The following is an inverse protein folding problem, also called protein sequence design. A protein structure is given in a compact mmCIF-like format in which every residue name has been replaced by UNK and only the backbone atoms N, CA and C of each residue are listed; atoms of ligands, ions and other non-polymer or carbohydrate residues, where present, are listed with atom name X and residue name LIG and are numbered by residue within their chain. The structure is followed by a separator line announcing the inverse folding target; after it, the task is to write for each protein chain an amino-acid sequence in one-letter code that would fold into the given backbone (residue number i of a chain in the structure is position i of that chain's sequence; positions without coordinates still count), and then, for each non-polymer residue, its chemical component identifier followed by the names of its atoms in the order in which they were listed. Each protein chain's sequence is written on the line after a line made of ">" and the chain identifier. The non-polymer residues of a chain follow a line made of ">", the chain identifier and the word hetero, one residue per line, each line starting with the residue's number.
data_IF_148214117852
#
_entry.id   IF_148214117852
#
_cell.length_a   1.000
_cell.length_b   1.000
_cell.length_c   1.000
_cell.angle_alpha   90.00
_cell.angle_beta   90.00
_cell.angle_gamma   90.00
#
_symmetry.space_group_name_H-M   'P 1'
#
loop_
_entity.id
_entity.type
_entity.pdbx_description
1 polymer ?
#
# COMPACT_ATOMS: atom_id res chain seq x y z
N UNK A 1 -5.95 17.29 -1.19
CA UNK A 1 -4.67 17.30 -2.13
C UNK A 1 -3.80 16.06 -1.49
N UNK A 2 -4.03 15.05 -2.64
CA UNK A 2 -3.23 13.24 -2.12
C UNK A 2 -1.73 14.30 -3.23
N UNK A 3 -1.13 13.87 -2.46
CA UNK A 3 0.38 14.36 -3.06
C UNK A 3 1.08 12.80 -3.54
N UNK A 4 1.00 12.80 -4.81
CA UNK A 4 1.88 11.36 -5.20
C UNK A 4 3.02 12.23 -5.50
N UNK A 5 3.99 11.30 -4.58
CA UNK A 5 5.73 11.37 -4.19
C UNK A 5 6.47 10.32 -5.31
N UNK A 6 6.75 10.90 -6.56
CA UNK A 6 7.27 10.17 -7.41
C UNK A 6 8.82 10.27 -7.75
N UNK A 7 9.51 9.51 -6.48
CA UNK A 7 11.41 9.88 -6.25
C UNK A 7 11.53 8.68 -7.35
N UNK A 8 11.88 9.38 -8.06
CA UNK A 8 13.26 7.95 -9.07
C UNK A 8 14.28 8.09 -8.34
N UNK A 9 14.43 7.14 -7.89
CA UNK A 9 15.97 6.61 -7.16
C UNK A 9 16.77 6.66 -8.05
N UNK A 10 17.65 7.17 -8.83
CA UNK A 10 18.97 6.89 -9.93
C UNK A 10 20.04 6.37 -8.48
N UNK A 11 20.10 5.26 -8.71
CA UNK A 11 20.97 4.52 -7.71
C UNK A 11 22.34 4.81 -8.17
N UNK A 12 22.90 5.50 -6.74
CA UNK A 12 24.31 5.40 -6.39
C UNK A 12 24.51 4.94 -5.03
N UNK A 13 25.32 3.85 -4.65
CA UNK A 13 26.79 4.48 -3.34
C UNK A 13 25.69 4.31 -2.01
N UNK A 14 25.64 3.33 -1.60
CA UNK A 14 26.61 2.99 -0.24
C UNK A 14 25.64 3.53 1.01
N UNK A 15 24.44 3.28 0.65
CA UNK A 15 23.56 3.19 2.33
C UNK A 15 22.80 1.81 2.45
N UNK A 16 22.86 0.82 3.40
CA UNK A 16 22.83 -0.27 3.22
C UNK A 16 20.92 -0.57 3.36
N UNK A 17 20.60 -0.25 2.16
CA UNK A 17 19.02 -0.37 1.08
C UNK A 17 18.49 -1.43 1.56
N UNK A 18 17.68 -1.41 2.15
CA UNK A 18 16.42 -2.25 2.04
C UNK A 18 16.14 -2.34 0.65
N UNK A 19 16.47 -4.36 0.45
CA UNK A 19 15.98 -4.99 -0.90
C UNK A 19 14.80 -4.90 -0.58
N UNK A 20 13.94 -3.93 -1.27
CA UNK A 20 12.50 -4.12 -1.34
C UNK A 20 11.83 -5.12 -1.86
N UNK A 21 12.45 -5.69 -2.87
CA UNK A 21 12.47 -6.95 -3.59
C UNK A 21 12.55 -8.31 -2.93
N UNK A 22 13.34 -8.21 -1.61
CA UNK A 22 13.12 -9.32 -0.84
C UNK A 22 12.11 -8.95 0.49
N UNK A 23 11.82 -8.02 0.66
CA UNK A 23 10.20 -7.89 1.41
C UNK A 23 8.98 -8.28 0.50
N UNK A 24 8.15 -9.16 1.93
CA UNK A 24 6.37 -9.74 1.59
C UNK A 24 5.53 -8.35 1.19
N UNK A 25 5.18 -8.86 0.04
CA UNK A 25 3.83 -8.15 -0.36
C UNK A 25 3.03 -7.40 0.60
N UNK A 26 2.66 -8.18 2.04
CA UNK A 26 2.20 -7.68 3.12
C UNK A 26 3.09 -6.59 3.71
N UNK A 27 4.18 -6.92 4.04
CA UNK A 27 4.88 -5.40 4.49
C UNK A 27 5.64 -4.71 3.50
N UNK A 28 5.11 -4.52 2.36
CA UNK A 28 5.01 -3.00 1.43
C UNK A 28 4.04 -3.19 1.54
N UNK A 29 2.71 -3.32 1.58
CA UNK A 29 1.59 -2.78 1.43
C UNK A 29 1.25 -2.04 2.86
N UNK A 30 1.68 -2.74 4.14
CA UNK A 30 1.56 -2.23 5.26
C UNK A 30 2.72 -0.93 5.28
N UNK A 31 3.90 -0.34 4.60
CA UNK A 31 4.26 0.53 4.47
C UNK A 31 3.74 1.61 3.40
N UNK A 32 2.38 0.82 2.42
CA UNK A 32 2.03 1.79 1.67
C UNK A 32 0.58 2.56 2.24
N UNK A 33 0.59 1.73 3.12
CA UNK A 33 -0.53 2.69 4.32
C UNK A 33 -0.32 3.08 5.24
N UNK A 34 0.68 2.60 6.22
CA UNK A 34 1.51 3.19 7.23
C UNK A 34 1.63 4.98 7.49
N UNK A 35 1.78 5.53 5.88
CA UNK A 35 1.89 7.01 5.75
C UNK A 35 0.74 7.59 5.35
N UNK A 36 -0.24 7.00 5.37
CA UNK A 36 -1.71 7.67 5.61
C UNK A 36 -2.49 7.66 6.58
N UNK A 37 -3.72 8.53 6.64
CA UNK A 37 -4.27 8.61 8.21
C UNK A 37 -4.63 7.24 8.69
N UNK A 38 -4.44 7.27 10.18
CA UNK A 38 -4.98 6.49 10.93
C UNK A 38 -6.40 5.99 10.81
N UNK A 39 -7.35 7.31 10.59
CA UNK A 39 -8.55 6.27 10.24
C UNK A 39 -8.54 5.43 8.81
N UNK A 40 -8.12 5.26 7.93
CA UNK A 40 -7.17 4.85 7.24
C UNK A 40 -6.98 3.05 7.12
N UNK A 41 -5.66 3.43 7.90
CA UNK A 41 -5.15 2.25 8.70
C UNK A 41 -6.39 1.38 9.82
N UNK A 42 -6.98 2.00 10.06
CA UNK A 42 -8.27 1.12 10.92
C UNK A 42 -8.34 0.18 10.88
N UNK A 43 -9.06 0.31 9.40
CA UNK A 43 -9.96 -0.81 8.36
C UNK A 43 -8.64 -1.65 8.12
N UNK A 44 -7.64 -1.82 7.77
CA UNK A 44 -6.85 -2.77 7.55
C UNK A 44 -6.28 -3.47 8.84
N UNK A 45 -6.92 -3.17 10.01
CA UNK A 45 -6.15 -3.89 11.32
C UNK A 45 -7.55 -4.78 11.98
N UNK A 46 -7.04 -5.33 13.11
CA UNK A 46 -7.74 -6.37 14.07
C UNK A 46 -8.17 -5.43 15.06
N UNK A 47 -9.18 -5.96 15.90
CA UNK A 47 -9.34 -5.03 17.05
C UNK A 47 -8.07 -4.90 18.37
N UNK A 48 -6.73 -5.54 17.86
CA UNK A 48 -5.49 -5.60 19.01
C UNK A 48 -5.01 -4.45 18.11
N UNK A 49 -5.22 -3.93 16.96
CA UNK A 49 -4.50 -2.99 16.00
C UNK A 49 -3.77 -3.63 15.19
N UNK A 50 -3.30 -5.21 14.72
CA UNK A 50 -2.24 -5.72 14.07
C UNK A 50 -2.77 -5.97 12.69
N UNK A 51 -1.91 -5.42 11.53
CA UNK A 51 -2.22 -5.56 10.54
C UNK A 51 -2.95 -7.04 9.67
N UNK A 52 -4.20 -7.06 9.13
CA UNK A 52 -4.82 -8.40 8.63
C UNK A 52 -3.75 -8.83 7.70
N UNK A 53 -3.89 -10.13 7.36
CA UNK A 53 -3.41 -10.55 6.34
C UNK A 53 -3.74 -9.90 4.39
N UNK A 54 -2.78 -9.73 3.79
CA UNK A 54 -3.60 -8.66 2.82
C UNK A 54 -4.54 -9.50 2.23
N UNK A 55 -4.76 -10.68 2.42
CA UNK A 55 -5.88 -11.29 1.34
C UNK A 55 -7.03 -11.27 2.19
N UNK A 56 -7.19 -10.48 3.25
CA UNK A 56 -8.46 -10.10 3.87
C UNK A 56 -8.55 -8.82 3.77
N UNK A 57 -7.85 -8.01 3.02
CA UNK A 57 -7.83 -6.42 2.95
C UNK A 57 -8.62 -5.99 2.05
N UNK A 58 -10.00 -5.24 2.15
CA UNK A 58 -11.33 -5.06 1.27
C UNK A 58 -10.42 -3.80 0.33
N UNK A 59 -10.82 -4.23 -0.79
CA UNK A 59 -10.07 -3.85 -2.36
C UNK A 59 -8.82 -3.84 -2.51
N UNK A 60 -8.05 -4.95 -2.02
CA UNK A 60 -6.94 -5.34 -2.44
C UNK A 60 -7.38 -7.25 -3.34
N UNK A 61 -6.36 -7.51 -4.42
CA UNK A 61 -6.75 -8.48 -4.98
C UNK A 61 -5.49 -9.15 -4.98
N UNK A 62 -5.28 -10.08 -4.24
CA UNK A 62 -4.32 -10.84 -4.24
C UNK A 62 -4.16 -12.53 -5.30
N UNK A 63 -3.12 -12.83 -6.16
CA UNK A 63 -3.01 -14.10 -6.45
C UNK A 63 -3.02 -15.27 -5.40
N UNK A 64 -3.94 -16.11 -5.87
CA UNK A 64 -4.44 -17.70 -5.69
C UNK A 64 -3.12 -18.19 -4.97
N UNK A 65 -1.58 -18.09 -5.90
CA UNK A 65 -0.80 -19.15 -5.06
C UNK A 65 0.05 -18.83 -4.52
N UNK A 66 0.10 -17.16 -4.59
CA UNK A 66 1.25 -16.67 -4.03
C UNK A 66 1.44 -15.63 -2.93
N UNK A 67 0.34 -15.22 -2.96
CA UNK A 67 -0.26 -13.82 -1.91
C UNK A 67 0.10 -12.69 -2.93
N UNK A 68 0.62 -12.64 -3.93
CA UNK A 68 1.10 -11.49 -4.43
C UNK A 68 -0.36 -10.42 -5.03
N UNK A 69 0.37 -9.12 -4.86
CA UNK A 69 -0.73 -8.42 -5.29
C UNK A 69 -0.82 -7.94 -6.30
N UNK A 70 -1.88 -8.02 -7.22
CA UNK A 70 -2.34 -7.87 -8.58
C UNK A 70 -3.00 -6.40 -8.71
N UNK A 71 -4.12 -6.12 -7.52
CA UNK A 71 -4.69 -5.05 -7.94
C UNK A 71 -5.13 -4.60 -6.62
N UNK A 72 -5.25 -2.85 -6.90
CA UNK A 72 -5.63 -1.76 -5.89
C UNK A 72 -6.57 -0.87 -6.14
N UNK A 73 -7.71 -0.98 -5.33
CA UNK A 73 -9.05 -0.46 -5.72
C UNK A 73 -9.54 0.20 -5.03
N UNK A 74 -8.78 1.68 -4.21
CA UNK A 74 -9.51 2.17 -3.45
C UNK A 74 -10.57 3.51 -3.80
N UNK A 75 -12.56 3.38 -3.55
CA UNK A 75 -12.78 4.12 -4.24
C UNK A 75 -14.12 4.43 -2.87
N UNK A 76 -14.75 5.45 -3.24
CA UNK A 76 -15.43 6.54 -2.63
C UNK A 76 -16.91 5.81 -2.33
N UNK A 77 -17.37 4.70 -2.83
CA UNK A 77 -18.33 4.13 -2.49
C UNK A 77 -18.67 2.61 -1.33
N UNK A 78 -18.59 3.31 -0.30
CA UNK A 78 -18.47 2.04 0.84
C UNK A 78 -16.96 1.69 1.48
N UNK A 79 -16.49 1.73 0.39
CA UNK A 79 -14.88 1.31 0.46
C UNK A 79 -13.82 2.60 1.14
N UNK A 80 -12.53 1.95 1.52
CA UNK A 80 -11.98 2.98 2.65
C UNK A 80 -10.78 3.94 1.42
N UNK A 81 -11.13 5.37 1.83
CA UNK A 81 -10.29 5.87 1.01
C UNK A 81 -9.33 6.90 1.97
N UNK A 82 -8.02 7.22 1.43
CA UNK A 82 -7.43 8.02 1.96
C UNK A 82 -7.67 8.91 1.85
N UNK A 83 -8.49 9.68 3.40
CA UNK A 83 -8.66 11.32 3.53
C UNK A 83 -7.12 12.48 2.76
N UNK A 84 -7.36 13.23 2.36
CA UNK A 84 -6.72 14.25 1.87
C UNK A 84 -5.44 14.31 2.93
N UNK A 85 -4.92 13.92 3.74
CA UNK A 85 -3.55 13.74 4.69
C UNK A 85 -3.13 12.40 4.34
N UNK A 86 -1.66 12.35 4.70
CA UNK A 86 -0.91 11.28 4.18
C UNK A 86 -0.02 11.58 2.84
N UNK A 87 0.52 10.92 2.30
CA UNK A 87 1.30 10.47 1.40
C UNK A 87 1.51 9.13 0.79
N UNK A 88 1.67 9.20 -0.73
CA UNK A 88 1.14 7.38 -1.19
C UNK A 88 2.86 7.10 -1.69
N UNK A 89 3.67 6.51 -1.47
CA UNK A 89 5.25 6.58 -2.26
C UNK A 89 5.17 5.64 -2.86
N UNK A 90 4.83 5.61 -4.20
CA UNK A 90 5.00 4.20 -4.97
C UNK A 90 5.80 3.34 -4.71
N UNK A 91 7.18 3.86 -4.43
CA UNK A 91 8.36 3.32 -4.06
C UNK A 91 8.18 1.81 -3.23
N UNK A 92 6.79 1.62 -2.18
CA UNK A 92 6.73 0.64 -1.97
C UNK A 92 5.17 -0.38 -2.55
N UNK A 93 4.96 0.05 -3.04
CA UNK A 93 3.91 -0.71 -4.40
C UNK A 93 4.33 -2.01 -4.53
N UNK A 94 4.06 -3.09 -4.28
CA UNK A 94 4.50 -4.32 -5.02
C UNK A 94 4.64 -4.39 -6.50
N UNK A 95 5.64 -4.80 -6.65
CA UNK A 95 5.94 -4.85 -8.39
C UNK A 95 4.90 -5.80 -9.08
N UNK A 96 4.34 -6.35 -8.76
CA UNK A 96 3.47 -7.17 -9.06
C UNK A 96 1.73 -6.91 -9.46
N UNK A 97 1.83 -5.15 -8.70
CA UNK A 97 0.66 -4.80 -9.10
C UNK A 97 0.54 -3.92 -10.47
N UNK A 98 -0.52 -4.78 -11.23
CA UNK A 98 -1.27 -3.97 -12.65
C UNK A 98 -2.24 -3.63 -12.64
N UNK A 99 -3.34 -3.30 -11.79
CA UNK A 99 -3.83 -1.89 -11.51
C UNK A 99 -3.58 -1.33 -9.58
N UNK A 100 -3.38 -0.15 -9.98
CA UNK A 100 -3.50 0.49 -8.74
C UNK A 100 -4.81 1.95 -9.32
N UNK A 101 -5.59 2.12 -8.74
CA UNK A 101 -6.50 2.89 -8.65
C UNK A 101 -7.43 3.59 -7.39
N UNK A 102 -6.77 5.23 -7.35
CA UNK A 102 -7.68 5.47 -6.14
C UNK A 102 -8.57 6.52 -6.63
N UNK A 103 -9.85 6.92 -6.14
CA UNK A 103 -10.49 8.38 -6.43
C UNK A 103 -10.26 9.15 -4.81
N UNK A 104 -9.88 9.94 -4.53
CA UNK A 104 -9.33 11.26 -3.62
C UNK A 104 -10.75 12.25 -3.94
N UNK A 105 -11.26 12.84 -3.10
CA UNK A 105 -12.00 14.22 -3.01
C UNK A 105 -11.00 15.40 -2.70
#
# INVERSE_FOLDING_TARGET
>A
MVRIALTFLSADGSLGRLDYGSMTHQALMEMVIGHLCDDFQAHFKDESGNFLDISQWDDVSVSDDRSEVLRIRWERRGAIVPKNQGSIHLEWLPNTVEIFYIIGR
#
